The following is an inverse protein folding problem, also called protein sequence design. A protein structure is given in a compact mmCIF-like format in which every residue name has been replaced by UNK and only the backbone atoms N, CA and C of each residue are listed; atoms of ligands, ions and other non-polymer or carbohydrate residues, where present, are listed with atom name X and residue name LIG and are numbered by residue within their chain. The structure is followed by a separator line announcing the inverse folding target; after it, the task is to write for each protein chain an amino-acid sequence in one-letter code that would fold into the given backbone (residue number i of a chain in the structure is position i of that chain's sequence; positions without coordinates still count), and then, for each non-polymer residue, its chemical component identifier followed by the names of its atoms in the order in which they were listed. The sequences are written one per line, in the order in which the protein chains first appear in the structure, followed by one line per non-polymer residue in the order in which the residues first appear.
data_IF_418271453889
#
_entry.id   IF_418271453889
#
_cell.length_a   1.000
_cell.length_b   1.000
_cell.length_c   1.000
_cell.angle_alpha   90.00
_cell.angle_beta   90.00
_cell.angle_gamma   90.00
#
_symmetry.space_group_name_H-M   'P 1'
#
loop_
_entity.id
_entity.type
_entity.pdbx_description
1 polymer ?
#
# COMPACT_ATOMS: atom_id res chain seq x y z
N UNK A 1 -33.97 -34.38 2.87
CA UNK A 1 -34.27 -33.22 2.08
C UNK A 1 -33.78 -31.86 2.75
N UNK A 2 -33.79 -31.65 4.07
CA UNK A 2 -34.09 -30.60 4.90
C UNK A 2 -32.38 -30.63 5.57
N UNK A 3 -31.87 -31.60 5.53
CA UNK A 3 -30.22 -31.63 6.06
C UNK A 3 -29.24 -31.42 4.79
N UNK A 4 -29.87 -31.27 3.57
CA UNK A 4 -29.01 -31.16 2.39
C UNK A 4 -29.21 -29.76 2.13
N UNK A 5 -30.36 -28.99 2.31
CA UNK A 5 -30.42 -27.43 2.38
C UNK A 5 -29.47 -26.75 3.08
N UNK A 6 -29.16 -27.73 4.39
CA UNK A 6 -28.64 -26.98 5.72
C UNK A 6 -26.73 -26.99 5.34
N UNK A 7 -26.38 -28.40 4.85
CA UNK A 7 -25.56 -28.26 4.13
C UNK A 7 -24.75 -27.05 3.49
N UNK A 8 -25.78 -27.11 1.93
CA UNK A 8 -25.71 -26.29 0.88
C UNK A 8 -25.74 -24.96 1.84
N UNK A 9 -26.70 -24.42 2.50
CA UNK A 9 -26.22 -22.63 3.13
C UNK A 9 -25.03 -22.74 3.74
N UNK A 10 -24.36 -23.99 4.48
CA UNK A 10 -23.30 -23.59 5.20
C UNK A 10 -22.08 -23.63 4.65
N UNK A 11 -21.96 -24.23 3.31
CA UNK A 11 -21.16 -24.24 2.39
C UNK A 11 -20.90 -22.88 1.57
N UNK A 12 -22.28 -21.70 1.08
CA UNK A 12 -22.31 -21.13 0.55
C UNK A 12 -21.71 -20.06 1.66
N UNK A 13 -21.89 -20.07 2.63
CA UNK A 13 -21.45 -18.82 3.59
C UNK A 13 -19.81 -19.20 3.66
N UNK A 14 -19.42 -20.28 3.59
CA UNK A 14 -17.84 -20.38 3.36
C UNK A 14 -17.58 -19.85 2.17
N UNK A 15 -17.96 -20.13 1.09
CA UNK A 15 -17.04 -19.54 -0.07
C UNK A 15 -17.30 -18.20 -0.40
N UNK A 16 -18.25 -16.91 0.64
CA UNK A 16 -18.67 -15.67 0.41
C UNK A 16 -17.32 -15.20 1.30
N UNK A 17 -16.44 -14.90 2.18
CA UNK A 17 -15.33 -14.79 3.28
C UNK A 17 -14.44 -14.82 2.84
N UNK A 18 -13.76 -14.19 1.45
CA UNK A 18 -12.53 -13.87 1.02
C UNK A 18 -12.62 -12.18 1.09
N UNK A 19 -11.99 -12.00 2.20
CA UNK A 19 -11.43 -10.34 2.56
C UNK A 19 -10.49 -10.03 0.65
N UNK A 20 -11.22 -8.81 0.45
CA UNK A 20 -10.22 -8.13 -0.58
C UNK A 20 -8.96 -7.96 -0.05
N UNK A 21 -8.00 -8.32 -1.04
CA UNK A 21 -6.28 -8.10 -0.67
C UNK A 21 -5.98 -7.64 -2.15
N UNK A 22 -5.46 -6.15 -1.95
CA UNK A 22 -5.02 -5.87 -2.84
C UNK A 22 -2.85 -5.96 -2.80
N UNK A 23 -2.08 -6.27 -3.37
CA UNK A 23 -0.62 -5.90 -3.19
C UNK A 23 -0.29 -4.75 -4.55
N UNK A 24 0.17 -4.17 -3.94
CA UNK A 24 0.98 -3.23 -4.88
C UNK A 24 2.48 -3.01 -4.50
N UNK A 25 3.08 -3.77 -6.16
CA UNK A 25 4.69 -4.01 -5.93
C UNK A 25 5.05 -2.59 -6.51
N UNK A 26 6.15 -2.01 -5.73
CA UNK A 26 6.74 -0.72 -6.10
C UNK A 26 8.37 -1.03 -6.24
N UNK A 27 8.63 -0.67 -8.03
CA UNK A 27 10.09 -0.71 -7.93
C UNK A 27 10.48 0.82 -8.30
N UNK A 28 11.54 1.29 -8.02
CA UNK A 28 12.44 2.94 -8.27
C UNK A 28 13.54 2.04 -8.67
N UNK A 29 14.02 3.06 -9.28
CA UNK A 29 15.66 2.75 -10.14
C UNK A 29 16.00 4.37 -10.53
N UNK A 30 17.11 4.89 -9.34
CA UNK A 30 17.51 6.07 -9.81
C UNK A 30 19.02 6.14 -9.90
N UNK A 31 20.09 6.55 -11.08
CA UNK A 31 21.20 6.60 -11.21
C UNK A 31 21.90 4.88 -10.52
N UNK A 32 20.80 3.84 -10.62
CA UNK A 32 21.54 2.66 -10.47
C UNK A 32 21.59 2.22 -9.40
N UNK A 33 20.55 2.67 -8.37
CA UNK A 33 20.06 2.20 -7.17
C UNK A 33 18.82 1.84 -7.32
N UNK A 34 19.04 0.39 -7.14
CA UNK A 34 17.45 -0.19 -6.71
C UNK A 34 17.10 0.51 -5.48
N UNK A 35 15.44 0.37 -5.45
CA UNK A 35 14.39 0.24 -4.02
C UNK A 35 13.35 -0.53 -4.65
N UNK A 36 13.36 -1.60 -4.12
CA UNK A 36 12.22 -2.48 -4.14
C UNK A 36 11.36 -2.86 -3.17
N UNK A 37 10.18 -2.36 -2.93
CA UNK A 37 8.87 -2.49 -2.00
C UNK A 37 8.13 -2.86 -2.54
N UNK A 38 6.72 -3.41 -1.60
CA UNK A 38 5.86 -4.67 -1.50
C UNK A 38 5.11 -3.48 -0.79
N UNK A 39 3.57 -3.12 -1.27
CA UNK A 39 2.36 -2.91 -0.58
C UNK A 39 1.62 -4.04 0.15
N UNK A 40 0.88 -4.83 0.55
CA UNK A 40 -0.38 -5.39 0.94
C UNK A 40 -0.93 -5.22 1.77
N UNK A 41 -2.04 -4.53 0.98
CA UNK A 41 -3.36 -3.96 2.19
C UNK A 41 -4.65 -5.12 2.08
N UNK A 42 -4.69 -5.12 2.95
CA UNK A 42 -6.13 -6.39 3.95
C UNK A 42 -7.14 -5.44 4.64
N UNK A 43 -8.14 -5.39 4.96
CA UNK A 43 -8.82 -5.20 6.12
C UNK A 43 -8.82 -3.96 6.58
N UNK A 44 -8.20 -3.05 5.90
CA UNK A 44 -8.30 -1.49 6.30
C UNK A 44 -6.61 -1.47 6.54
N UNK A 45 -5.67 -2.47 6.86
CA UNK A 45 -4.64 -2.63 7.38
C UNK A 45 -3.63 -2.37 5.87
N UNK A 46 -2.72 -1.59 5.87
CA UNK A 46 -1.97 -1.54 5.00
C UNK A 46 -0.04 -1.89 5.33
N UNK A 47 0.07 -2.76 4.74
CA UNK A 47 2.05 -3.48 5.34
C UNK A 47 2.69 -3.11 4.43
N UNK A 48 3.79 -2.28 4.97
CA UNK A 48 4.89 -1.70 3.62
C UNK A 48 5.95 -3.20 4.10
N UNK A 49 6.34 -3.19 3.06
CA UNK A 49 7.77 -4.28 3.05
C UNK A 49 8.57 -3.68 2.04
N UNK A 50 9.94 -3.56 2.71
CA UNK A 50 10.76 -2.83 2.09
C UNK A 50 12.05 -4.48 1.46
N UNK A 51 11.66 -4.16 0.43
CA UNK A 51 12.22 -5.71 0.23
C UNK A 51 13.99 -5.76 -0.72
N UNK A 52 14.15 -4.47 -1.12
CA UNK A 52 15.28 -4.76 -1.63
C UNK A 52 15.87 -3.11 -1.20
N UNK A 53 16.75 -1.87 -0.94
CA UNK A 53 17.24 -0.48 -1.00
C UNK A 53 18.47 -0.63 -0.66
N UNK A 54 18.66 0.19 -2.17
CA UNK A 54 20.55 0.65 -2.01
C UNK A 54 20.82 1.65 -0.97
N UNK A 55 20.14 2.31 0.06
CA UNK A 55 20.09 2.97 0.96
C UNK A 55 19.62 2.16 2.48
N UNK A 56 19.25 1.16 1.87
CA UNK A 56 19.13 0.34 3.45
C UNK A 56 17.85 0.91 4.10
N UNK A 57 17.06 1.50 3.88
CA UNK A 57 15.90 2.05 4.08
C UNK A 57 14.91 2.24 3.05
N UNK A 58 13.52 1.92 2.79
CA UNK A 58 12.59 2.72 1.85
C UNK A 58 11.38 3.21 2.80
N UNK A 59 11.29 4.30 2.05
CA UNK A 59 10.97 5.19 2.58
C UNK A 59 9.12 5.42 1.95
N UNK A 60 8.07 5.03 2.34
CA UNK A 60 6.84 5.40 1.46
C UNK A 60 6.23 6.31 2.09
N UNK A 61 5.34 7.02 0.95
CA UNK A 61 4.86 8.38 1.36
C UNK A 61 3.33 7.93 0.66
N UNK A 62 1.87 8.17 1.18
CA UNK A 62 0.94 8.20 1.30
C UNK A 62 0.19 8.88 1.01
N UNK A 63 -0.22 9.69 0.37
CA UNK A 63 -1.34 10.86 -0.84
C UNK A 63 -2.44 10.05 -1.04
N UNK A 64 -3.54 11.73 -0.93
CA UNK A 64 -4.59 11.04 -1.32
C UNK A 64 -4.42 11.56 -2.76
N UNK A 65 -5.59 9.94 -3.52
CA UNK A 65 -5.79 9.60 -4.53
C UNK A 65 -5.95 11.12 -5.40
N UNK A 66 -7.01 11.77 -4.90
CA UNK A 66 -6.73 13.13 -5.91
C UNK A 66 -6.30 14.28 -6.23
N UNK A 67 -4.73 13.79 -5.50
CA UNK A 67 -3.55 14.36 -6.07
C UNK A 67 -2.90 14.06 -7.18
N UNK A 68 -2.93 15.24 -7.90
CA UNK A 68 -1.79 15.16 -9.39
C UNK A 68 -0.72 16.15 -9.21
N UNK A 69 0.31 15.63 -9.06
CA UNK A 69 1.47 16.43 -8.92
C UNK A 69 1.94 16.75 -10.42
N UNK A 70 1.58 16.30 -11.22
CA UNK A 70 1.99 16.69 -13.11
C UNK A 70 1.20 17.63 -13.62
N UNK A 71 0.14 18.47 -12.83
CA UNK A 71 -0.65 19.76 -13.42
C UNK A 71 -0.23 20.92 -13.17
N UNK A 72 0.21 21.41 -14.22
CA UNK A 72 -0.04 22.89 -13.97
C UNK A 72 -1.20 23.28 -13.69
N UNK A 73 -1.14 24.15 -12.31
CA UNK A 73 -2.42 24.33 -11.94
C UNK A 73 -3.30 23.56 -10.62
N UNK A 74 -2.53 22.68 -10.20
CA UNK A 74 -2.78 21.87 -9.26
C UNK A 74 -2.92 22.15 -8.26
N UNK A 75 -4.44 21.70 -7.01
CA UNK A 75 -4.82 22.05 -5.87
C UNK A 75 -3.43 21.54 -5.15
N UNK A 76 -2.71 22.68 -4.05
CA UNK A 76 -2.08 22.05 -3.05
C UNK A 76 -3.12 20.74 -2.26
N UNK A 77 -2.06 19.44 -2.07
CA UNK A 77 -2.40 18.25 -1.60
C UNK A 77 -2.79 18.58 0.14
N UNK A 78 -4.41 18.45 -0.09
CA UNK A 78 -5.12 18.46 1.72
C UNK A 78 -6.07 17.02 1.12
N UNK A 79 -5.58 16.54 2.13
CA UNK A 79 -4.91 16.63 3.62
C UNK A 79 -3.88 16.58 3.76
N UNK A 80 -3.24 16.40 5.15
CA UNK A 80 -1.50 16.48 5.51
C UNK A 80 -1.16 15.52 5.00
N UNK A 81 0.04 15.24 4.19
CA UNK A 81 0.51 13.60 4.07
C UNK A 81 0.76 13.09 5.41
N UNK A 82 -0.16 11.43 4.94
CA UNK A 82 0.49 10.49 6.60
C UNK A 82 1.72 11.00 6.84
N UNK A 83 2.64 10.89 8.16
CA UNK A 83 4.07 10.97 7.96
C UNK A 83 4.35 9.65 7.15
N UNK A 84 5.19 10.26 6.62
CA UNK A 84 5.87 8.94 5.33
C UNK A 84 6.26 7.53 6.36
N UNK A 85 5.95 6.25 6.15
CA UNK A 85 6.74 5.11 6.39
C UNK A 85 8.13 4.69 6.02
N UNK A 86 8.57 5.10 7.33
CA UNK A 86 10.38 4.23 6.87
C UNK A 86 10.57 3.05 7.24
N UNK A 87 11.26 1.63 6.65
CA UNK A 87 11.21 0.40 6.73
C UNK A 87 12.46 0.14 6.22
N UNK A 88 12.92 -0.33 7.11
CA UNK A 88 14.57 -0.73 7.38
C UNK A 88 14.63 -2.12 5.74
N UNK A 89 15.73 -2.08 5.13
CA UNK A 89 15.26 -3.09 4.56
C UNK A 89 15.88 -4.86 4.80
N UNK A 90 14.58 -5.24 4.28
CA UNK A 90 14.10 -6.81 4.54
C UNK A 90 12.93 -6.95 5.98
N UNK A 91 12.50 -5.37 6.16
CA UNK A 91 11.88 -5.39 7.40
C UNK A 91 10.29 -4.59 6.91
N UNK A 92 9.31 -5.11 7.32
CA UNK A 92 8.10 -4.76 7.27
C UNK A 92 7.27 -3.60 8.10
N UNK A 93 6.24 -2.72 7.98
CA UNK A 93 5.29 -2.23 8.73
C UNK A 93 4.44 -2.17 8.67
N UNK A 94 3.25 -2.26 9.57
CA UNK A 94 2.29 -2.09 9.50
C UNK A 94 1.29 -1.40 9.77
N UNK A 95 0.73 -0.34 8.74
CA UNK A 95 -0.18 0.71 9.64
C UNK A 95 -1.57 0.42 8.93
N UNK A 96 -2.69 0.64 10.51
CA UNK A 96 -3.88 0.57 10.36
C UNK A 96 -4.43 2.00 9.67
N UNK A 97 -5.71 1.89 9.11
CA UNK A 97 -6.44 3.20 8.97
C UNK A 97 -6.26 4.15 7.82
N UNK A 98 -5.56 3.21 6.87
CA UNK A 98 -5.51 4.43 5.64
C UNK A 98 -6.86 4.67 5.03
N UNK A 99 -6.68 5.75 4.47
CA UNK A 99 -7.42 6.06 3.94
C UNK A 99 -8.07 5.47 2.65
N UNK A 100 -8.96 5.19 1.72
CA UNK A 100 -9.48 4.36 1.00
C UNK A 100 -9.05 4.99 -0.34
N UNK A 101 -9.04 5.88 -0.53
CA UNK A 101 -8.60 6.62 -1.85
C UNK A 101 -7.16 6.95 -1.64
N UNK A 102 -6.05 6.41 -2.07
CA UNK A 102 -4.62 7.20 -1.89
C UNK A 102 -3.97 6.41 -2.58
N UNK A 103 -2.78 7.29 -3.22
CA UNK A 103 -1.57 7.31 -3.71
C UNK A 103 -0.55 6.34 -2.83
N UNK A 104 0.06 5.51 -3.04
CA UNK A 104 1.53 5.23 -2.32
C UNK A 104 2.76 4.98 -3.93
N UNK A 105 3.57 6.05 -2.33
CA UNK A 105 4.63 5.92 -3.70
C UNK A 105 5.83 5.11 -2.68
N UNK A 106 6.98 5.07 -2.99
CA UNK A 106 8.11 4.74 -2.67
C UNK A 106 9.01 5.64 -3.11
N UNK A 107 10.02 6.46 -2.21
CA UNK A 107 10.41 7.57 -2.44
C UNK A 107 11.96 6.96 -2.18
N UNK A 108 12.86 7.61 -3.15
CA UNK A 108 14.43 7.38 -3.35
C UNK A 108 15.26 7.91 -2.75
N UNK A 109 14.78 9.06 -2.77
CA UNK A 109 15.12 10.72 -1.56
C UNK A 109 14.51 11.00 -0.43
N UNK A 110 15.33 11.74 0.12
CA UNK A 110 14.66 12.38 1.38
C UNK A 110 13.59 13.60 1.43
N UNK A 111 13.44 14.10 0.03
CA UNK A 111 12.30 15.01 -0.89
C UNK A 111 10.91 14.09 -0.98
N UNK A 112 10.93 13.31 -0.70
CA UNK A 112 9.60 12.62 -1.34
C UNK A 112 9.48 12.47 -2.84
N UNK A 113 10.10 12.53 -3.82
CA UNK A 113 10.02 13.06 -5.14
C UNK A 113 9.35 10.98 -5.80
N UNK A 114 8.67 11.29 -6.25
CA UNK A 114 8.34 10.45 -7.28
C UNK A 114 7.14 10.42 -8.38
#
# INVERSE_FOLDING_TARGET
MRTLLFVVYYALALMGCSSPRTVTELHSDIDGKVFHGRVVARDGISKFECLDSATGKCRFFVHAGDCSTAAKGATPCTPPPVDPVEVASGQMREVANLPRNIRICLAVDSTGRC
#
